data_IF_180941391926
#
_entry.id   IF_180941391926
#
_cell.length_a   1.000
_cell.length_b   1.000
_cell.length_c   1.000
_cell.angle_alpha   90.00
_cell.angle_beta   90.00
_cell.angle_gamma   90.00
#
_symmetry.space_group_name_H-M   'P 1'
#
loop_
_entity.id
_entity.type
_entity.pdbx_description
1 polymer ?
#
# COMPACT_ATOMS: atom_id res chain seq x y z
N UNK A 1 -35.91 9.20 -2.72
CA UNK A 1 -34.13 9.24 -3.27
C UNK A 1 -33.71 8.50 -2.14
N UNK A 2 -33.03 7.60 -1.94
CA UNK A 2 -32.29 7.54 -1.42
C UNK A 2 -30.44 7.71 -1.37
N UNK A 3 -30.42 8.28 -0.56
CA UNK A 3 -28.45 8.67 -0.79
C UNK A 3 -27.68 7.72 -1.33
N UNK A 4 -26.92 7.21 -1.86
CA UNK A 4 -26.73 5.68 -1.96
C UNK A 4 -25.47 6.01 -1.05
N UNK A 5 -25.28 4.99 -0.15
CA UNK A 5 -24.31 5.41 0.58
C UNK A 5 -22.26 4.99 0.48
N UNK A 6 -22.16 5.18 -0.59
CA UNK A 6 -20.95 4.38 -0.83
C UNK A 6 -20.21 5.58 -2.54
N UNK A 7 -20.08 6.37 -2.17
CA UNK A 7 -19.16 7.59 -3.32
C UNK A 7 -17.64 7.44 -1.77
N UNK A 8 -16.81 6.56 -1.74
CA UNK A 8 -15.57 6.99 -0.96
C UNK A 8 -15.02 8.22 -0.99
N UNK A 9 -15.17 8.98 -0.03
CA UNK A 9 -14.83 10.20 -0.13
C UNK A 9 -13.63 10.71 -1.02
N UNK A 10 -13.51 11.77 -1.91
CA UNK A 10 -12.69 11.44 -2.95
C UNK A 10 -11.20 12.49 -2.34
N UNK A 11 -11.34 12.87 -1.18
CA UNK A 11 -10.55 13.41 -0.23
C UNK A 11 -9.65 12.14 0.63
N UNK A 12 -10.35 10.73 0.91
CA UNK A 12 -9.97 9.87 1.88
C UNK A 12 -9.12 8.71 0.76
N UNK A 13 -9.57 8.76 -0.92
CA UNK A 13 -8.98 8.09 -1.69
C UNK A 13 -7.94 8.98 -1.79
N UNK A 14 -7.94 9.93 -2.02
CA UNK A 14 -6.12 10.81 -2.16
C UNK A 14 -5.14 10.71 -1.00
N UNK A 15 -5.43 10.60 -0.01
CA UNK A 15 -4.46 10.60 1.28
C UNK A 15 -4.26 9.16 0.96
N UNK A 16 -5.13 8.01 0.84
CA UNK A 16 -4.57 6.58 0.50
C UNK A 16 -3.18 6.62 -0.93
N UNK A 17 -3.82 7.31 -1.70
CA UNK A 17 -3.09 7.23 -2.73
C UNK A 17 -2.01 8.15 -3.04
N UNK A 18 -1.66 9.05 -1.86
CA UNK A 18 -0.47 9.58 -1.73
C UNK A 18 0.38 8.88 -0.69
N UNK A 19 -0.29 8.36 0.62
CA UNK A 19 0.73 7.38 1.26
C UNK A 19 1.17 5.94 0.51
N UNK A 20 0.52 6.03 -0.39
CA UNK A 20 1.15 4.21 -0.83
C UNK A 20 1.80 5.52 -2.26
N UNK A 21 2.42 6.19 -2.80
CA UNK A 21 2.84 6.53 -3.58
C UNK A 21 4.39 6.91 -2.59
N UNK A 22 4.23 7.86 -1.87
CA UNK A 22 5.16 7.95 -0.97
C UNK A 22 6.07 6.97 -0.54
N UNK A 23 5.09 5.63 0.07
CA UNK A 23 6.38 4.45 0.14
C UNK A 23 6.85 3.37 -0.99
N UNK A 24 6.18 3.47 -2.27
CA UNK A 24 6.45 3.37 -3.33
C UNK A 24 8.12 4.38 -4.01
N UNK A 25 7.95 5.86 -3.57
CA UNK A 25 9.26 6.37 -3.96
C UNK A 25 10.43 6.15 -3.34
N UNK A 26 10.13 5.15 -1.97
CA UNK A 26 11.29 5.11 -1.25
C UNK A 26 12.17 3.82 -2.32
N UNK A 27 11.71 3.09 -3.26
CA UNK A 27 11.97 2.18 -3.88
C UNK A 27 12.23 2.49 -5.08
N UNK A 28 13.54 3.14 -5.91
CA UNK A 28 13.86 3.69 -6.28
C UNK A 28 14.03 2.42 -7.79
N UNK A 29 14.58 2.86 -9.14
CA UNK A 29 15.00 2.35 -9.99
C UNK A 29 16.53 1.22 -9.82
N UNK A 30 17.25 1.58 -9.03
CA UNK A 30 18.39 0.54 -8.99
C UNK A 30 18.15 -0.41 -8.07
N UNK A 31 17.02 -0.03 -6.68
CA UNK A 31 16.71 -1.51 -6.29
C UNK A 31 15.94 -2.00 -7.34
N UNK A 32 15.03 -1.98 -7.82
CA UNK A 32 14.38 -3.13 -8.51
C UNK A 32 15.39 -3.88 -9.91
N UNK A 33 16.30 -2.74 -10.11
CA UNK A 33 17.28 -3.63 -11.00
C UNK A 33 17.86 -4.71 -10.54
N UNK A 34 18.62 -4.42 -9.09
CA UNK A 34 18.73 -5.34 -8.39
C UNK A 34 17.98 -6.47 -8.21
N UNK A 35 16.72 -6.59 -7.65
CA UNK A 35 15.85 -7.65 -7.68
C UNK A 35 16.00 -8.39 -9.09
N UNK A 36 15.80 -7.93 -9.97
CA UNK A 36 15.72 -8.26 -11.47
C UNK A 36 16.76 -9.27 -11.72
N UNK A 37 18.13 -8.23 -11.51
CA UNK A 37 18.96 -9.17 -11.94
C UNK A 37 19.36 -10.65 -11.05
N UNK A 38 18.88 -10.21 -9.45
CA UNK A 38 18.91 -11.27 -8.96
C UNK A 38 18.08 -12.62 -8.85
N UNK A 39 16.34 -11.85 -10.01
CA UNK A 39 15.70 -12.87 -9.91
C UNK A 39 14.85 -13.19 -8.58
N UNK A 40 15.16 -12.26 -7.76
CA UNK A 40 14.63 -12.47 -6.43
C UNK A 40 13.59 -11.80 -5.96
N UNK A 41 13.11 -12.11 -4.81
CA UNK A 41 11.20 -11.84 -4.64
C UNK A 41 11.78 -10.38 -3.48
N UNK A 42 11.29 -9.25 -3.77
CA UNK A 42 11.80 -7.61 -3.38
C UNK A 42 11.21 -7.84 -1.79
N UNK A 43 11.52 -8.38 -1.11
CA UNK A 43 11.85 -8.60 0.74
C UNK A 43 11.59 -6.68 1.62
N UNK A 44 12.23 -6.19 1.09
CA UNK A 44 12.26 -4.95 2.06
C UNK A 44 10.95 -4.24 1.48
N UNK A 45 10.46 -4.00 0.09
CA UNK A 45 9.29 -3.76 -0.05
C UNK A 45 8.11 -4.08 0.03
N UNK A 46 8.21 -5.70 0.25
CA UNK A 46 6.78 -6.04 1.19
C UNK A 46 6.60 -5.95 2.68
N UNK A 47 7.93 -6.49 3.23
CA UNK A 47 7.97 -5.83 4.83
C UNK A 47 7.51 -4.26 4.83
N UNK A 48 7.81 -3.28 3.78
CA UNK A 48 7.05 -2.13 4.25
C UNK A 48 5.78 -1.37 4.00
N UNK A 49 5.40 -1.93 3.15
CA UNK A 49 4.29 -2.28 2.59
C UNK A 49 3.07 -3.22 3.80
N UNK A 50 3.67 -4.15 4.59
CA UNK A 50 2.98 -4.58 5.52
C UNK A 50 3.23 -4.14 6.51
N UNK A 51 4.12 -3.24 7.35
CA UNK A 51 4.24 -2.42 7.99
C UNK A 51 3.62 -1.74 8.25
N UNK A 52 3.01 -0.59 6.91
CA UNK A 52 2.13 0.29 6.56
C UNK A 52 0.59 -0.13 6.55
N UNK A 53 0.22 -1.66 6.50
CA UNK A 53 -0.93 -1.67 6.83
C UNK A 53 -1.39 -1.89 5.15
N UNK A 54 -0.89 -1.69 4.25
CA UNK A 54 -1.42 -1.37 2.61
C UNK A 54 -1.15 -3.09 1.98
N UNK A 55 -0.84 -3.51 2.26
CA UNK A 55 -1.03 -4.90 1.89
C UNK A 55 -2.06 -6.22 2.84
N UNK A 56 -2.39 -5.57 4.00
CA UNK A 56 -3.18 -6.30 4.71
C UNK A 56 -4.60 -5.33 4.55
N UNK A 57 -4.85 -4.84 3.50
CA UNK A 57 -6.11 -3.42 3.99
C UNK A 57 -7.54 -3.80 4.47
N UNK A 58 -7.96 -5.29 4.14
CA UNK A 58 -9.13 -5.68 4.71
C UNK A 58 -8.69 -6.35 5.83
N UNK A 59 -7.73 -6.92 6.27
CA UNK A 59 -7.58 -7.47 7.41
C UNK A 59 -8.05 -6.57 8.61
N UNK A 60 -8.61 -7.02 9.74
CA UNK A 60 -8.89 -5.96 10.91
C UNK A 60 -7.29 -5.81 11.24
N UNK A 61 -7.21 -4.78 12.35
CA UNK A 61 -6.08 -4.15 12.87
C UNK A 61 -5.26 -5.10 13.72
N UNK A 62 -6.14 -5.80 14.62
CA UNK A 62 -5.97 -6.95 15.60
C UNK A 62 -5.14 -8.40 15.07
N UNK A 63 -4.94 -8.58 13.46
CA UNK A 63 -4.21 -9.31 12.72
C UNK A 63 -3.21 -8.53 11.59
N UNK A 64 -2.78 -7.49 11.90
CA UNK A 64 -1.90 -6.70 11.37
C UNK A 64 -2.19 -5.80 10.04
N UNK A 65 -3.84 -5.49 9.43
CA UNK A 65 -4.20 -5.09 8.68
C UNK A 65 -4.37 -3.12 8.73
N UNK A 66 -4.94 -2.75 7.93
CA UNK A 66 -5.47 -1.53 8.28
C UNK A 66 -6.81 -1.27 8.23
N UNK A 67 -7.61 -2.14 8.45
CA UNK A 67 -9.05 -1.97 8.37
C UNK A 67 -9.58 -0.94 7.67
N UNK A 68 -9.19 -0.83 6.36
CA UNK A 68 -9.83 0.08 5.26
C UNK A 68 -10.80 -0.34 4.49
#
# INVERSE_FOLDING_TARGET
MEESPMNPNSEELNAIREGVRALCAEFDAAYWRRIDEQRGFPEAFVKALTDAGWLSAMIPEEYGGSGL
#
